data_IF_654748041662
#
_entry.id   IF_654748041662
#
_cell.length_a   1.000
_cell.length_b   1.000
_cell.length_c   1.000
_cell.angle_alpha   90.00
_cell.angle_beta   90.00
_cell.angle_gamma   90.00
#
_symmetry.space_group_name_H-M   'P 1'
#
loop_
_entity.id
_entity.type
_entity.pdbx_description
1 polymer ?
#
# COMPACT_ATOMS: atom_id res chain seq x y z
N UNK A 1 24.09 -41.96 1.82
CA UNK A 1 23.50 -41.03 1.84
C UNK A 1 22.30 -40.57 0.31
N UNK A 2 21.12 -40.65 0.43
CA UNK A 2 20.57 -40.44 -1.35
C UNK A 2 20.04 -39.13 -0.71
N UNK A 3 20.78 -37.95 -1.55
CA UNK A 3 20.03 -36.83 -2.02
C UNK A 3 19.03 -36.77 -2.15
N UNK A 4 17.88 -35.94 -1.95
CA UNK A 4 16.74 -35.97 -2.38
C UNK A 4 16.95 -34.82 -3.19
N UNK A 5 16.88 -34.38 -4.28
CA UNK A 5 16.97 -33.28 -4.75
C UNK A 5 15.17 -33.51 -5.64
N UNK A 6 14.38 -32.88 -4.42
CA UNK A 6 13.40 -32.63 -5.29
C UNK A 6 13.03 -31.69 -6.59
N UNK A 7 12.67 -32.46 -7.66
CA UNK A 7 12.89 -31.73 -9.05
C UNK A 7 11.36 -30.92 -9.18
N UNK A 8 11.22 -29.63 -9.31
CA UNK A 8 10.41 -28.69 -8.96
C UNK A 8 9.54 -29.01 -10.85
N UNK A 9 8.63 -29.66 -10.56
CA UNK A 9 8.17 -30.19 -11.76
C UNK A 9 6.69 -29.64 -12.46
N UNK A 10 6.18 -28.81 -12.00
CA UNK A 10 4.69 -27.60 -12.99
C UNK A 10 5.22 -26.46 -12.40
N UNK A 11 4.43 -25.43 -13.20
CA UNK A 11 3.90 -24.12 -13.07
C UNK A 11 3.42 -23.65 -12.28
N UNK A 12 2.72 -24.95 -11.79
CA UNK A 12 1.40 -24.61 -10.56
C UNK A 12 2.40 -24.49 -9.10
N UNK A 13 3.49 -25.25 -9.28
CA UNK A 13 4.14 -25.23 -7.75
C UNK A 13 5.04 -23.91 -7.72
N UNK A 14 5.32 -23.04 -8.59
CA UNK A 14 5.85 -21.58 -8.55
C UNK A 14 4.95 -20.59 -8.44
N UNK A 15 3.47 -20.59 -8.81
CA UNK A 15 2.78 -19.98 -8.41
C UNK A 15 2.12 -19.54 -6.41
N UNK A 16 2.52 -21.62 -6.78
CA UNK A 16 2.10 -22.00 -5.04
C UNK A 16 3.07 -21.22 -4.54
N UNK A 17 4.11 -21.26 -4.48
CA UNK A 17 5.35 -20.89 -3.92
C UNK A 17 5.58 -18.96 -3.97
N UNK A 18 5.13 -18.62 -5.43
CA UNK A 18 4.51 -17.01 -4.63
C UNK A 18 4.02 -16.88 -3.89
N UNK A 19 2.43 -17.69 -4.14
CA UNK A 19 1.50 -17.04 -3.18
C UNK A 19 1.90 -17.20 -1.64
N UNK A 20 2.94 -18.41 -1.20
CA UNK A 20 3.49 -18.33 -0.08
C UNK A 20 4.33 -17.39 0.03
N UNK A 21 5.07 -16.80 -0.56
CA UNK A 21 6.05 -15.41 -0.33
C UNK A 21 5.15 -14.44 -0.12
N UNK A 22 3.96 -14.24 -0.96
CA UNK A 22 3.24 -12.88 -0.69
C UNK A 22 2.42 -12.98 0.85
N UNK A 23 1.93 -14.47 1.21
CA UNK A 23 1.51 -14.51 1.99
C UNK A 23 2.46 -14.26 4.09
N UNK A 24 3.99 -14.75 3.42
CA UNK A 24 4.90 -14.69 4.15
C UNK A 24 5.18 -12.80 4.57
N UNK A 25 5.33 -12.33 3.16
CA UNK A 25 5.34 -11.02 3.13
C UNK A 25 4.26 -10.21 4.21
N UNK A 26 3.20 -10.71 3.68
CA UNK A 26 1.77 -9.76 4.74
C UNK A 26 1.99 -10.13 5.96
N UNK A 27 2.08 -11.29 6.01
CA UNK A 27 2.21 -11.78 7.84
C UNK A 27 3.38 -11.32 8.54
N UNK A 28 4.34 -11.25 8.33
CA UNK A 28 5.50 -11.42 9.05
C UNK A 28 5.90 -9.54 9.18
N UNK A 29 5.67 -8.78 8.20
CA UNK A 29 6.04 -7.41 8.78
C UNK A 29 4.29 -6.48 9.47
N UNK A 30 3.54 -6.93 8.35
CA UNK A 30 2.22 -6.20 9.23
C UNK A 30 1.43 -7.06 10.20
N UNK A 31 1.60 -8.71 10.69
CA UNK A 31 1.05 -9.26 12.09
C UNK A 31 1.46 -8.37 13.39
N UNK A 32 2.79 -7.99 13.64
CA UNK A 32 2.65 -7.50 14.68
C UNK A 32 2.07 -6.14 15.03
N UNK A 33 1.76 -5.53 13.78
CA UNK A 33 0.98 -3.83 13.75
C UNK A 33 -0.12 -4.16 13.68
N UNK A 34 -0.65 -4.78 12.84
CA UNK A 34 -2.15 -5.30 12.86
C UNK A 34 -2.59 -5.94 14.26
N UNK A 35 -2.42 -6.30 15.21
CA UNK A 35 -2.50 -7.19 16.57
C UNK A 35 -3.14 -5.83 17.44
N UNK A 36 -2.49 -4.44 17.16
CA UNK A 36 -2.84 -3.52 17.52
C UNK A 36 -4.22 -2.37 17.48
N UNK A 37 -4.85 -3.24 15.79
CA UNK A 37 -5.94 -2.77 15.57
C UNK A 37 -6.96 -3.86 15.65
N UNK A 38 -7.19 -4.01 16.87
CA UNK A 38 -8.23 -5.45 16.81
C UNK A 38 -9.99 -4.97 16.50
N UNK A 39 -10.20 -5.39 15.99
CA UNK A 39 -12.26 -5.42 15.56
C UNK A 39 -12.47 -4.81 15.11
N UNK A 40 -12.46 -3.11 14.46
CA UNK A 40 -12.97 -2.37 13.81
C UNK A 40 -12.17 -1.83 13.10
N UNK A 41 -11.16 -1.89 12.18
CA UNK A 41 -10.12 -1.88 10.74
C UNK A 41 -10.37 -2.28 10.01
N UNK A 42 -11.20 -1.81 8.74
CA UNK A 42 -11.58 -1.71 7.46
C UNK A 42 -10.36 -1.62 6.37
N UNK A 43 -10.25 -2.03 5.42
CA UNK A 43 -8.84 -2.07 4.65
C UNK A 43 -9.85 -1.35 3.02
N UNK A 44 -9.52 -0.32 3.07
CA UNK A 44 -9.80 0.40 1.38
C UNK A 44 -8.60 -0.44 0.44
N UNK A 45 -9.50 -0.51 -0.55
CA UNK A 45 -9.33 -1.45 -2.16
C UNK A 45 -8.43 0.44 -2.51
N UNK A 46 -7.22 -0.40 -3.47
CA UNK A 46 -5.86 0.38 -3.61
C UNK A 46 -5.49 -0.36 -4.97
N UNK A 47 -5.45 0.65 -5.53
CA UNK A 47 -4.48 0.78 -7.08
C UNK A 47 -3.21 1.53 -7.09
N UNK A 48 -2.22 0.14 -7.28
CA UNK A 48 -0.76 1.02 -7.80
C UNK A 48 -0.44 0.96 -9.30
N UNK A 49 -0.32 2.17 -10.50
CA UNK A 49 0.46 1.84 -10.88
C UNK A 49 2.02 2.77 -11.60
N UNK A 50 3.19 1.89 -12.08
CA UNK A 50 4.06 2.66 -11.89
C UNK A 50 3.91 3.15 -13.89
N UNK A 51 4.68 3.86 -13.91
CA UNK A 51 4.78 4.54 -15.63
C UNK A 51 6.18 4.67 -15.62
N UNK A 52 6.88 4.96 -16.77
CA UNK A 52 8.36 5.41 -16.99
C UNK A 52 8.51 6.72 -15.90
N UNK A 53 8.22 7.64 -15.53
CA UNK A 53 8.04 8.82 -14.90
C UNK A 53 7.72 8.85 -13.25
N UNK A 54 6.29 8.22 -13.07
CA UNK A 54 6.10 8.24 -11.81
C UNK A 54 5.33 6.72 -11.29
N UNK A 55 5.02 7.03 -9.98
CA UNK A 55 4.10 5.41 -9.73
C UNK A 55 2.73 6.69 -9.23
N UNK A 56 1.52 5.92 -9.74
CA UNK A 56 0.21 6.30 -9.25
C UNK A 56 -0.26 5.80 -8.70
N UNK A 57 -1.10 6.02 -7.54
CA UNK A 57 -1.65 5.61 -6.22
C UNK A 57 -3.37 5.72 -6.35
N UNK A 58 -4.23 4.74 -6.25
CA UNK A 58 -5.58 4.89 -6.00
C UNK A 58 -6.26 4.40 -5.00
N UNK A 59 -6.84 5.20 -4.12
CA UNK A 59 -7.50 4.43 -3.21
C UNK A 59 -9.17 5.13 -3.05
N UNK A 60 -9.42 3.80 -2.64
CA UNK A 60 -11.29 4.28 -2.65
C UNK A 60 -11.52 4.28 -1.35
N UNK A 61 -12.25 5.89 -1.24
CA UNK A 61 -12.28 6.09 0.30
C UNK A 61 -13.59 6.66 0.59
N UNK A 62 -15.02 6.16 0.03
CA UNK A 62 -16.05 6.46 0.26
C UNK A 62 -16.77 7.10 0.87
N UNK A 63 -17.77 8.20 0.95
CA UNK A 63 -17.80 8.56 2.33
C UNK A 63 -16.94 9.12 3.50
N UNK A 64 -15.70 9.51 2.92
CA UNK A 64 -14.90 10.42 3.99
C UNK A 64 -14.41 11.37 3.14
N UNK A 65 -14.45 12.68 4.11
CA UNK A 65 -13.93 13.66 4.21
C UNK A 65 -12.30 14.17 3.77
N UNK A 66 -11.63 14.73 3.32
CA UNK A 66 -10.36 14.76 2.98
C UNK A 66 -9.49 15.12 4.29
N UNK A 67 -10.00 16.03 5.18
CA UNK A 67 -9.97 16.19 6.58
C UNK A 67 -9.42 15.11 7.62
N UNK A 68 -10.42 13.69 7.15
CA UNK A 68 -10.41 12.63 7.77
C UNK A 68 -9.09 11.80 7.15
N UNK A 69 -8.28 12.00 6.37
CA UNK A 69 -6.93 11.05 5.72
C UNK A 69 -6.04 12.18 6.17
N UNK A 70 -5.06 10.94 6.30
CA UNK A 70 -3.16 11.49 6.09
C UNK A 70 -2.91 10.69 5.48
N UNK A 71 -1.25 10.96 5.10
CA UNK A 71 -1.02 10.68 3.63
C UNK A 71 0.64 11.04 4.25
N UNK A 72 1.62 9.95 4.60
CA UNK A 72 3.07 10.15 4.86
C UNK A 72 3.38 8.98 3.76
N UNK A 73 4.74 9.92 3.39
CA UNK A 73 5.85 9.31 2.89
C UNK A 73 7.34 9.18 3.59
N UNK A 74 7.93 8.67 4.19
CA UNK A 74 9.34 8.15 4.65
C UNK A 74 9.56 6.99 4.45
N UNK A 75 11.31 6.89 3.91
CA UNK A 75 11.77 5.80 3.65
C UNK A 75 11.48 4.97 2.27
N UNK A 76 10.96 5.60 1.47
CA UNK A 76 9.89 4.77 0.25
C UNK A 76 8.99 4.19 0.48
N UNK A 77 8.44 4.45 1.82
CA UNK A 77 7.18 3.72 2.22
C UNK A 77 5.67 5.09 1.72
N UNK A 78 5.04 4.91 1.38
CA UNK A 78 3.94 5.54 1.80
C UNK A 78 3.24 5.06 2.44
N UNK A 79 2.26 5.79 3.27
CA UNK A 79 1.47 5.19 3.92
C UNK A 79 0.06 6.23 3.83
N UNK A 80 -0.76 5.87 3.87
CA UNK A 80 -2.31 6.02 4.23
C UNK A 80 -3.20 5.61 5.38
N UNK A 81 -3.32 6.84 6.10
CA UNK A 81 -4.29 6.47 7.43
C UNK A 81 -5.44 7.61 7.42
N UNK A 82 -6.90 7.03 8.24
CA UNK A 82 -7.97 7.73 8.50
C UNK A 82 -8.95 7.40 9.23
N UNK A 83 -9.90 7.90 9.12
CA UNK A 83 -11.10 7.36 9.57
C UNK A 83 -12.72 7.33 9.58
N UNK A 84 -12.98 6.47 8.83
CA UNK A 84 -14.49 7.06 8.48
C UNK A 84 -15.59 6.95 9.90
N UNK A 85 -16.10 7.93 10.03
CA UNK A 85 -17.26 7.92 10.85
C UNK A 85 -18.51 7.66 10.81
N UNK A 86 -19.14 7.22 11.87
CA UNK A 86 -20.52 6.90 11.68
C UNK A 86 -21.28 8.47 11.58
N UNK A 87 -22.09 8.55 11.26
CA UNK A 87 -22.73 10.00 11.03
C UNK A 87 -23.91 10.04 12.15
N UNK A 88 -23.30 10.90 13.27
CA UNK A 88 -24.28 11.04 14.06
C UNK A 88 -26.02 11.12 14.23
N UNK A 89 -26.19 11.61 13.02
CA UNK A 89 -27.88 11.86 12.99
C UNK A 89 -28.75 10.60 12.74
N UNK A 90 -28.11 9.55 12.68
CA UNK A 90 -28.26 8.15 12.94
C UNK A 90 -29.12 7.54 14.28
N UNK A 91 -28.38 8.38 14.90
CA UNK A 91 -28.28 7.65 16.91
C UNK A 91 -30.07 7.22 17.02
N UNK A 92 -31.10 8.33 16.07
CA UNK A 92 -32.32 7.87 16.63
C UNK A 92 -33.35 7.17 15.39
N UNK A 93 -32.58 6.66 14.76
CA UNK A 93 -32.78 5.80 13.79
C UNK A 93 -32.72 4.13 14.12
N UNK A 94 -33.76 3.47 13.71
CA UNK A 94 -33.61 1.75 13.89
C UNK A 94 -33.21 1.40 12.64
N UNK A 95 -32.04 0.45 12.78
CA UNK A 95 -31.28 -0.14 11.52
C UNK A 95 -31.98 -1.50 11.40
N UNK A 96 -32.50 -1.80 10.32
CA UNK A 96 -32.89 -2.91 9.61
C UNK A 96 -31.51 -3.73 8.97
N UNK A 97 -30.84 -3.14 8.70
CA UNK A 97 -29.38 -3.52 7.57
C UNK A 97 -28.47 -2.85 8.06
N UNK A 98 -27.40 -3.31 8.28
CA UNK A 98 -25.61 -2.59 8.42
C UNK A 98 -24.53 -3.37 7.57
N UNK A 99 -24.23 -3.16 6.53
CA UNK A 99 -23.43 -3.77 5.75
C UNK A 99 -22.11 -3.06 5.52
N UNK A 100 -22.24 -1.67 5.79
CA UNK A 100 -20.83 -0.41 5.83
C UNK A 100 -20.19 -0.99 6.92
N UNK A 101 -18.48 -0.58 6.41
CA UNK A 101 -17.36 -0.57 7.48
C UNK A 101 -17.32 0.77 7.94
N UNK A 102 -17.31 0.84 9.23
CA UNK A 102 -16.60 2.48 9.84
C UNK A 102 -15.52 2.04 10.53
N UNK A 103 -14.98 3.00 11.03
CA UNK A 103 -13.89 2.79 11.95
C UNK A 103 -12.58 3.35 11.27
N UNK A 104 -11.32 3.26 12.39
CA UNK A 104 -9.48 3.40 11.17
C UNK A 104 -9.21 2.40 10.05
N UNK A 105 -8.41 2.94 9.75
CA UNK A 105 -7.93 2.29 8.32
C UNK A 105 -6.72 2.66 8.36
N UNK A 106 -5.20 1.82 8.07
CA UNK A 106 -4.11 2.04 7.73
C UNK A 106 -3.85 1.24 6.47
N UNK A 107 -3.25 1.52 5.37
CA UNK A 107 -2.88 1.57 4.24
C UNK A 107 -1.02 2.00 4.24
N UNK A 108 -0.30 0.45 4.01
CA UNK A 108 1.36 1.08 3.74
C UNK A 108 1.88 0.08 2.67
N UNK A 109 2.63 0.83 1.85
CA UNK A 109 3.18 0.65 0.48
C UNK A 109 4.81 1.03 0.14
N UNK A 110 5.77 0.30 0.32
CA UNK A 110 6.85 0.16 -0.26
C UNK A 110 6.97 0.42 -1.70
N UNK A 111 7.68 1.26 -2.18
CA UNK A 111 7.78 1.42 -3.39
C UNK A 111 9.41 1.13 -3.96
N UNK A 112 9.31 0.65 -5.18
CA UNK A 112 10.87 0.32 -5.37
C UNK A 112 11.56 1.15 -5.73
N UNK A 113 11.15 2.38 -6.11
CA UNK A 113 12.32 3.31 -6.26
C UNK A 113 12.44 4.22 -5.57
N UNK A 114 13.11 5.37 -5.57
CA UNK A 114 13.05 6.51 -4.83
C UNK A 114 12.01 7.53 -5.63
N UNK A 115 11.36 8.01 -4.88
CA UNK A 115 10.32 9.31 -5.53
C UNK A 115 11.00 10.81 -5.12
N UNK A 116 10.42 11.60 -5.97
CA UNK A 116 10.42 12.80 -5.81
C UNK A 116 9.80 13.71 -4.49
N UNK A 117 9.87 13.83 -3.22
CA UNK A 117 9.23 14.25 -2.26
C UNK A 117 8.78 15.38 -2.32
N UNK A 118 9.30 16.76 -3.20
CA UNK A 118 9.17 17.90 -3.47
C UNK A 118 7.92 18.16 -4.72
N UNK A 119 7.84 17.05 -5.41
CA UNK A 119 6.91 17.15 -6.35
C UNK A 119 5.94 16.11 -6.45
N UNK A 120 5.37 15.58 -5.23
CA UNK A 120 4.30 14.50 -4.88
C UNK A 120 3.27 15.48 -4.73
N UNK A 121 1.95 15.20 -5.44
CA UNK A 121 0.38 15.52 -5.28
C UNK A 121 -0.69 14.84 -5.34
N UNK A 122 -1.14 15.02 -4.07
CA UNK A 122 -2.86 13.79 -3.96
C UNK A 122 -3.85 14.57 -4.10
N UNK A 123 -4.96 14.13 -4.78
CA UNK A 123 -6.02 15.02 -4.90
C UNK A 123 -7.37 13.87 -4.51
N UNK A 124 -7.91 14.35 -3.88
CA UNK A 124 -9.55 13.72 -3.35
C UNK A 124 -10.46 13.96 -4.03
N UNK A 125 -11.26 13.33 -4.59
CA UNK A 125 -12.43 13.82 -5.49
C UNK A 125 -13.06 12.58 -5.55
N UNK A 126 -14.93 12.71 -4.99
CA UNK A 126 -15.88 11.75 -5.05
C UNK A 126 -15.08 10.83 -4.88
N UNK A 127 -14.96 10.68 -3.27
CA UNK A 127 -14.16 9.37 -2.41
C UNK A 127 -13.37 8.80 -3.13
N UNK A 128 -12.49 9.16 -4.15
CA UNK A 128 -11.20 8.65 -5.01
C UNK A 128 -9.94 9.55 -4.38
N UNK A 129 -9.29 9.09 -4.02
CA UNK A 129 -7.86 9.56 -3.17
C UNK A 129 -6.93 9.11 -4.55
N UNK A 130 -6.32 10.27 -5.39
CA UNK A 130 -5.09 9.67 -6.73
C UNK A 130 -3.95 10.72 -5.71
N UNK A 131 -2.94 9.87 -5.65
CA UNK A 131 -1.58 9.76 -5.00
C UNK A 131 -0.65 9.82 -6.42
N UNK A 132 0.01 11.34 -7.00
CA UNK A 132 0.77 10.82 -7.90
C UNK A 132 2.52 11.33 -7.17
N UNK A 133 3.55 10.18 -7.79
CA UNK A 133 4.60 10.02 -6.85
C UNK A 133 5.90 10.28 -8.04
N UNK A 134 6.18 11.23 -8.77
CA UNK A 134 6.99 11.23 -9.34
C UNK A 134 8.80 10.57 -9.04
N UNK A 135 9.30 9.82 -9.82
CA UNK A 135 10.26 9.19 -9.55
C UNK A 135 11.87 10.39 -9.57
N UNK A 136 12.33 10.17 -8.19
CA UNK A 136 13.37 10.97 -8.76
C UNK A 136 14.46 10.64 -9.81
N UNK A 137 15.48 11.27 -10.24
CA UNK A 137 16.45 11.62 -11.09
C UNK A 137 17.25 10.24 -10.63
N UNK A 138 17.39 9.07 -11.18
CA UNK A 138 18.24 8.36 -11.16
C UNK A 138 19.27 9.15 -11.36
N UNK A 139 20.47 9.20 -10.23
CA UNK A 139 21.76 9.51 -10.65
C UNK A 139 22.75 8.94 -11.52
N UNK A 140 23.05 9.59 -12.98
CA UNK A 140 23.60 9.17 -14.19
C UNK A 140 24.83 8.36 -13.72
N UNK A 141 25.18 7.14 -13.68
CA UNK A 141 25.76 6.08 -13.46
C UNK A 141 27.25 7.33 -14.14
N UNK A 142 28.10 7.10 -12.93
CA UNK A 142 28.79 8.22 -13.21
C UNK A 142 30.44 6.93 -14.00
N UNK A 143 30.76 6.98 -15.18
CA UNK A 143 31.86 6.09 -14.90
C UNK A 143 32.75 6.45 -14.46
N UNK A 144 33.82 5.50 -13.97
CA UNK A 144 35.23 5.76 -13.14
C UNK A 144 36.10 4.88 -14.20
N UNK A 145 37.09 6.14 -14.36
CA UNK A 145 38.26 5.83 -15.17
C UNK A 145 39.22 5.25 -14.41
N UNK A 146 39.99 4.34 -14.69
CA UNK A 146 40.85 3.68 -14.03
C UNK A 146 42.47 4.47 -14.81
N UNK A 147 42.71 4.72 -13.80
CA UNK A 147 44.16 5.24 -14.38
C UNK A 147 45.12 4.20 -13.75
N UNK A 148 46.35 3.90 -14.56
CA UNK A 148 47.18 3.35 -14.39
C UNK A 148 48.11 3.97 -13.65
N UNK A 149 48.92 3.58 -12.44
CA UNK A 149 50.33 3.81 -11.98
C UNK A 149 51.18 3.99 -12.11
#
# INVERSE_FOLDING_TARGET
MKNNIQKFSSMGDLFDLRKEIDTMFDNRFFGGMLQRFSDQSWAPVMDIVESEKDFTVKVELPGMKKEDIKINIENNTLSIEGERKTESEEKKKTFHRIERSYGQFYRAVSLPKHVDDAKIKAEFNDGLLTITLPKAETAKTKAIEITNK
#
